data_IF_524387604725
#
_entry.id   IF_524387604725
#
_cell.length_a   1.000
_cell.length_b   1.000
_cell.length_c   1.000
_cell.angle_alpha   90.00
_cell.angle_beta   90.00
_cell.angle_gamma   90.00
#
_symmetry.space_group_name_H-M   'P 1'
#
loop_
_entity.id
_entity.type
_entity.pdbx_description
1 polymer ?
#
# COMPACT_ATOMS: atom_id res chain seq x y z
N UNK A 1 -1.17 -11.08 -13.21
CA UNK A 1 0.09 -11.64 -12.44
C UNK A 1 -0.12 -12.30 -11.46
N UNK A 2 -1.25 -12.03 -10.83
CA UNK A 2 -1.53 -13.17 -8.91
C UNK A 2 -2.79 -14.03 -9.54
N UNK A 3 -3.70 -14.01 -10.48
CA UNK A 3 -4.68 -15.06 -10.77
C UNK A 3 -3.97 -16.02 -12.12
N UNK A 4 -3.22 -15.32 -12.93
CA UNK A 4 -2.37 -15.84 -13.77
C UNK A 4 -1.56 -17.00 -13.38
N UNK A 5 -0.99 -16.55 -11.93
CA UNK A 5 -0.04 -17.67 -11.49
C UNK A 5 -0.67 -18.80 -10.67
N UNK A 6 -2.20 -18.72 -10.68
CA UNK A 6 -2.87 -19.61 -9.77
C UNK A 6 -3.05 -19.46 -8.24
N UNK A 7 -2.66 -18.40 -7.72
CA UNK A 7 -2.55 -17.64 -6.51
C UNK A 7 -4.16 -16.79 -6.21
N UNK A 8 -5.04 -17.61 -5.48
CA UNK A 8 -6.11 -16.83 -4.74
C UNK A 8 -5.52 -15.23 -4.05
N UNK A 9 -5.98 -14.60 -4.30
CA UNK A 9 -6.10 -13.62 -3.79
C UNK A 9 -7.51 -12.66 -3.31
N UNK A 10 -7.45 -12.03 -2.14
CA UNK A 10 -8.88 -10.80 -2.04
C UNK A 10 -8.19 -9.74 -2.81
N UNK A 11 -8.93 -8.51 -3.33
CA UNK A 11 -8.13 -7.67 -4.43
C UNK A 11 -9.15 -6.77 -3.97
N UNK A 12 -8.68 -5.77 -3.15
CA UNK A 12 -9.65 -4.60 -2.77
C UNK A 12 -9.11 -3.60 -3.41
N UNK A 13 -10.02 -2.58 -3.87
CA UNK A 13 -9.44 -1.13 -4.31
C UNK A 13 -9.57 -0.17 -2.99
N UNK A 14 -8.31 -0.03 -2.79
CA UNK A 14 -8.31 1.54 -1.55
C UNK A 14 -8.76 2.43 -1.89
N UNK A 15 -9.40 3.07 -3.20
CA UNK A 15 -9.85 3.71 -3.04
C UNK A 15 -11.81 3.99 -3.07
N UNK A 16 -12.07 2.70 -3.11
CA UNK A 16 -13.25 2.19 -3.11
C UNK A 16 -13.43 2.13 -1.62
N UNK A 17 -12.88 0.85 -1.16
CA UNK A 17 -12.47 0.11 0.30
C UNK A 17 -12.27 0.86 0.92
N UNK A 18 -12.82 1.69 2.23
CA UNK A 18 -11.33 2.01 3.17
C UNK A 18 -10.68 1.05 3.75
N UNK A 19 -9.32 1.31 4.12
CA UNK A 19 -8.40 0.77 4.51
C UNK A 19 -8.37 1.01 6.02
N UNK A 20 -8.61 -0.10 6.80
CA UNK A 20 -8.64 -0.05 8.29
C UNK A 20 -7.28 0.61 8.76
N UNK A 21 -7.89 1.55 10.00
CA UNK A 21 -6.97 2.39 10.67
C UNK A 21 -6.11 2.21 11.67
N UNK A 22 -6.11 0.45 12.17
CA UNK A 22 -5.15 0.12 12.34
C UNK A 22 -4.36 -0.44 11.28
N UNK A 23 -4.58 -1.16 10.23
CA UNK A 23 -4.15 -1.79 9.12
C UNK A 23 -3.06 -0.77 8.61
N UNK A 24 -3.34 0.67 8.85
CA UNK A 24 -2.33 1.95 8.60
C UNK A 24 -1.37 2.08 9.55
N UNK A 25 -1.78 2.17 10.49
CA UNK A 25 -0.58 2.24 11.72
C UNK A 25 0.36 0.67 11.63
N UNK A 26 -0.37 0.14 11.60
CA UNK A 26 0.91 -1.57 11.52
C UNK A 26 1.68 -1.07 10.48
N UNK A 27 1.41 -0.50 9.03
CA UNK A 27 1.98 -0.79 7.95
C UNK A 27 3.27 0.16 7.97
N UNK A 28 2.47 2.02 8.72
CA UNK A 28 3.64 2.64 9.13
C UNK A 28 4.39 2.82 9.72
N UNK A 29 4.37 2.09 11.27
CA UNK A 29 4.97 1.24 11.94
C UNK A 29 6.29 0.22 11.29
N UNK A 30 5.94 -0.51 10.48
CA UNK A 30 7.01 -1.50 10.20
C UNK A 30 7.48 -1.01 8.71
N UNK A 31 6.92 0.39 7.88
CA UNK A 31 7.51 0.08 6.92
C UNK A 31 8.28 1.89 6.72
N UNK A 32 8.00 2.55 7.75
CA UNK A 32 7.86 4.23 7.65
C UNK A 32 7.15 4.55 6.71
N UNK A 33 6.33 5.63 7.15
CA UNK A 33 5.64 6.95 6.57
C UNK A 33 5.72 7.11 4.84
N UNK A 34 7.48 6.97 4.33
CA UNK A 34 8.00 7.00 3.12
C UNK A 34 7.60 6.40 2.30
N UNK A 35 7.76 4.82 2.65
CA UNK A 35 7.26 3.27 1.81
C UNK A 35 5.61 3.52 2.18
N UNK A 36 5.00 4.36 3.00
CA UNK A 36 3.49 3.84 2.67
C UNK A 36 2.71 4.83 1.42
N UNK A 37 3.65 6.45 1.84
CA UNK A 37 2.85 7.20 0.81
C UNK A 37 3.43 7.59 -0.14
N UNK A 38 2.75 7.83 -1.33
CA UNK A 38 3.29 8.20 -2.94
C UNK A 38 3.06 9.98 -3.11
N UNK A 39 4.54 10.25 -2.63
CA UNK A 39 4.66 11.61 -2.34
C UNK A 39 4.91 11.97 -4.40
N UNK A 40 4.82 10.98 -4.69
CA UNK A 40 4.93 11.11 -6.64
C UNK A 40 3.65 11.59 -7.19
N UNK A 41 2.75 11.20 -6.42
CA UNK A 41 1.24 11.29 -6.99
C UNK A 41 0.27 12.73 -7.55
N UNK A 42 -0.18 12.82 -7.76
CA UNK A 42 -1.25 14.09 -8.21
C UNK A 42 -1.49 14.87 -6.98
N UNK A 43 -2.11 13.61 -6.10
CA UNK A 43 -3.12 14.03 -4.76
C UNK A 43 -1.99 14.59 -3.90
N UNK A 44 -0.59 14.14 -3.46
CA UNK A 44 0.43 14.45 -2.77
C UNK A 44 0.82 16.06 -3.20
N UNK A 45 0.79 16.43 -4.63
CA UNK A 45 1.32 17.44 -5.14
C UNK A 45 0.64 19.09 -5.08
N UNK A 46 -0.74 18.49 -4.93
CA UNK A 46 -1.93 19.15 -4.84
C UNK A 46 -2.13 19.60 -3.44
N UNK A 47 -1.74 19.01 -2.74
CA UNK A 47 -1.85 19.20 -0.94
C UNK A 47 -0.78 19.94 -0.88
N UNK A 48 -1.45 21.13 0.21
CA UNK A 48 -0.83 22.48 0.89
C UNK A 48 0.31 21.75 1.84
N UNK A 49 1.08 22.65 2.58
CA UNK A 49 1.69 22.35 3.81
C UNK A 49 1.24 21.47 5.07
N UNK A 50 0.18 21.88 5.33
CA UNK A 50 -0.37 21.65 6.56
C UNK A 50 -1.03 20.52 6.52
N UNK A 51 -1.77 20.20 5.33
CA UNK A 51 -2.37 18.84 4.93
C UNK A 51 -1.08 17.72 4.88
N UNK A 52 -0.50 17.94 4.37
CA UNK A 52 1.28 17.20 4.40
C UNK A 52 1.47 17.31 5.65
N UNK A 53 1.80 18.04 6.84
CA UNK A 53 1.92 17.94 7.89
C UNK A 53 0.97 17.31 8.86
N UNK A 54 -0.36 16.69 8.55
CA UNK A 54 -0.80 15.97 9.75
C UNK A 54 -0.63 14.77 9.65
N UNK A 55 -1.14 13.97 11.04
CA UNK A 55 -1.61 12.71 10.76
C UNK A 55 -1.57 11.46 9.82
N UNK A 56 -0.38 11.14 9.75
CA UNK A 56 -0.32 10.11 8.39
C UNK A 56 -1.48 9.26 8.01
N UNK A 57 -2.05 8.88 9.50
CA UNK A 57 -3.32 8.08 8.93
C UNK A 57 -4.33 8.40 8.82
N UNK A 58 -4.71 9.56 9.87
CA UNK A 58 -5.62 10.63 9.11
C UNK A 58 -6.02 11.02 7.93
N UNK A 59 -4.67 11.06 7.15
CA UNK A 59 -3.96 11.80 5.74
C UNK A 59 -4.77 11.01 4.54
N UNK A 60 -4.33 9.50 5.19
CA UNK A 60 -4.68 8.43 4.14
C UNK A 60 -5.97 7.82 4.46
N UNK A 61 -6.75 7.99 5.30
CA UNK A 61 -7.93 7.67 5.03
C UNK A 61 -8.89 9.14 4.50
N UNK A 62 -8.42 10.03 4.80
CA UNK A 62 -8.77 11.20 3.57
C UNK A 62 -8.47 11.40 2.34
N UNK A 63 -7.32 10.78 1.94
CA UNK A 63 -6.96 10.20 0.62
C UNK A 63 -5.76 9.27 0.21
N UNK A 64 -7.09 7.94 0.41
CA UNK A 64 -6.41 7.17 -0.05
C UNK A 64 -5.74 6.93 -1.08
N UNK A 65 -6.04 7.67 -2.58
CA UNK A 65 -5.15 7.76 -3.64
C UNK A 65 -3.85 7.45 -3.38
N UNK A 66 -3.55 8.49 -2.20
CA UNK A 66 -2.28 8.62 -1.38
C UNK A 66 -1.55 7.45 -1.12
N UNK A 67 -1.90 6.37 -0.90
CA UNK A 67 -1.88 4.78 -0.60
C UNK A 67 -0.84 4.33 -1.90
N UNK A 68 1.06 4.17 -1.32
CA UNK A 68 1.55 3.83 -2.81
C UNK A 68 0.94 2.00 -2.91
N UNK A 69 0.87 1.50 -4.24
CA UNK A 69 0.07 0.35 -4.85
C UNK A 69 1.21 -0.40 -5.49
N UNK A 70 0.69 -1.67 -5.68
CA UNK A 70 0.18 -2.61 -4.68
C UNK A 70 0.62 -2.60 -3.34
N UNK A 71 -0.29 -2.88 -2.35
CA UNK A 71 -0.27 -3.86 -0.81
C UNK A 71 -0.17 -4.78 -1.12
N UNK A 72 0.25 -5.94 -0.74
CA UNK A 72 0.47 -7.29 -0.80
C UNK A 72 0.52 -7.65 0.80
N UNK A 73 -0.36 -8.09 1.99
CA UNK A 73 -0.97 -9.18 2.81
C UNK A 73 -0.68 -10.45 2.25
N UNK A 74 0.16 -11.02 3.26
CA UNK A 74 0.95 -12.39 3.11
C UNK A 74 -0.06 -12.95 4.49
N UNK A 75 -0.50 -14.36 4.32
CA UNK A 75 -1.23 -15.04 5.63
C UNK A 75 -0.73 -14.89 6.75
N UNK A 76 0.83 -15.01 6.86
CA UNK A 76 1.53 -14.83 7.77
C UNK A 76 1.81 -13.58 8.64
N UNK A 77 0.97 -12.32 7.80
CA UNK A 77 0.72 -11.20 8.13
C UNK A 77 1.87 -10.55 7.75
N UNK A 78 2.80 -10.71 6.57
CA UNK A 78 4.07 -10.00 6.67
C UNK A 78 3.27 -8.93 5.11
N UNK A 79 3.83 -8.44 5.18
CA UNK A 79 2.80 -6.82 4.36
C UNK A 79 4.41 -6.33 3.35
N UNK A 80 4.13 -5.55 1.96
CA UNK A 80 5.59 -5.90 0.89
C UNK A 80 4.23 -4.58 0.10
N UNK A 81 5.20 -3.63 -0.67
CA UNK A 81 4.54 -2.69 -1.53
C UNK A 81 5.49 -2.45 -2.33
N UNK A 82 4.70 -3.02 -3.92
CA UNK A 82 4.98 -3.38 -5.26
C UNK A 82 5.25 -4.73 -5.07
N UNK A 83 5.59 -5.19 -6.89
CA UNK A 83 6.15 -6.75 -7.38
C UNK A 83 7.61 -6.69 -7.29
N UNK A 84 8.07 -6.60 -6.05
CA UNK A 84 10.02 -6.69 -6.06
C UNK A 84 10.25 -8.22 -6.45
N UNK A 85 11.23 -8.05 -6.72
CA UNK A 85 11.84 -9.97 -7.40
C UNK A 85 11.97 -10.51 -6.18
N UNK A 86 12.08 -9.95 -4.81
CA UNK A 86 11.97 -10.58 -3.54
C UNK A 86 10.57 -10.95 -3.47
N UNK A 87 9.46 -10.24 -3.23
CA UNK A 87 8.09 -10.95 -3.43
C UNK A 87 7.62 -11.58 -4.42
N UNK A 88 8.45 -11.80 -6.12
CA UNK A 88 7.42 -12.31 -6.71
C UNK A 88 8.30 -13.52 -6.82
N UNK A 89 9.69 -14.03 -6.10
CA UNK A 89 10.21 -14.74 -5.58
C UNK A 89 9.40 -15.87 -4.24
N UNK A 90 8.97 -14.90 -3.17
CA UNK A 90 7.92 -15.49 -2.20
C UNK A 90 6.68 -15.92 -3.06
N UNK A 91 6.44 -15.44 -3.97
CA UNK A 91 5.10 -16.37 -4.91
C UNK A 91 5.08 -17.13 -5.30
N UNK A 92 6.55 -17.91 -6.16
CA UNK A 92 6.87 -18.79 -7.03
C UNK A 92 6.38 -17.97 -8.54
N UNK A 93 6.09 -16.35 -8.22
CA UNK A 93 5.98 -16.11 -9.93
C UNK A 93 7.73 -15.56 -10.52
N UNK A 94 7.72 -16.07 -11.53
CA UNK A 94 8.49 -16.34 -12.31
C UNK A 94 8.42 -15.39 -13.40
N UNK A 95 9.13 -14.24 -13.69
CA UNK A 95 9.04 -13.34 -14.80
C UNK A 95 8.99 -13.83 -15.73
N UNK A 96 7.82 -13.98 -16.82
CA UNK A 96 8.05 -14.07 -18.00
C UNK A 96 8.50 -13.02 -18.59
#
# INVERSE_FOLDING_TARGET
MIRAAGIEADVRDVREDAVPAELLVDLIARHGIDRVINRASKTWRGLDERERAADPVALLQTYPALMKRPLLLLENGDSHFGWTQEVMALLGINKV
#
